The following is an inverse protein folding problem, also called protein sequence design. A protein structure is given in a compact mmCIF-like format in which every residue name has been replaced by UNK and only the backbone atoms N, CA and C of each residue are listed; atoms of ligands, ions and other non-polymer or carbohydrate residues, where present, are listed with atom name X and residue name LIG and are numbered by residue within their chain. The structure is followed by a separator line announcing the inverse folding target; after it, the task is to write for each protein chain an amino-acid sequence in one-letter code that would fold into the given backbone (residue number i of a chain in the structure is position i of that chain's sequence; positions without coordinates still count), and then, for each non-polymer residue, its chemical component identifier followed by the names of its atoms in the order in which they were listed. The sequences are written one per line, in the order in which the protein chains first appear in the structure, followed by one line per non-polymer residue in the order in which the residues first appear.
data_IF_558402515861
#
_entry.id   IF_558402515861
#
_cell.length_a   1.000
_cell.length_b   1.000
_cell.length_c   1.000
_cell.angle_alpha   90.00
_cell.angle_beta   90.00
_cell.angle_gamma   90.00
#
_symmetry.space_group_name_H-M   'P 1'
#
loop_
_entity.id
_entity.type
_entity.pdbx_description
1 polymer ?
#
# COMPACT_ATOMS: atom_id res chain seq x y z
N UNK A 1 4.30 16.43 -22.50
CA UNK A 1 3.00 15.39 -23.43
C UNK A 1 1.74 15.35 -22.66
N UNK A 2 0.37 16.06 -23.09
CA UNK A 2 -0.58 15.70 -21.91
C UNK A 2 -1.40 14.49 -22.08
N UNK A 3 -1.24 13.70 -21.05
CA UNK A 3 -1.73 12.67 -20.58
C UNK A 3 -3.41 13.03 -20.46
N UNK A 4 -4.09 13.39 -20.68
CA UNK A 4 -5.18 13.73 -20.72
C UNK A 4 -5.97 12.71 -19.20
N UNK A 5 -6.26 13.37 -18.19
CA UNK A 5 -6.65 12.43 -17.47
C UNK A 5 -8.40 12.21 -17.62
N UNK A 6 -8.81 11.19 -17.21
CA UNK A 6 -10.07 10.84 -17.56
C UNK A 6 -11.22 10.48 -15.76
N UNK A 7 -12.11 11.34 -15.86
CA UNK A 7 -12.81 10.81 -14.77
C UNK A 7 -13.68 10.20 -15.49
N UNK A 8 -13.81 8.76 -14.28
CA UNK A 8 -15.09 7.98 -14.31
C UNK A 8 -15.86 7.97 -12.82
N UNK A 9 -17.21 8.54 -13.57
CA UNK A 9 -18.16 8.65 -12.34
C UNK A 9 -19.03 8.09 -12.06
N UNK A 10 -19.05 6.90 -12.52
CA UNK A 10 -20.29 5.60 -13.18
C UNK A 10 -19.58 4.62 -13.83
N UNK A 11 -20.22 3.30 -13.87
CA UNK A 11 -20.38 2.17 -14.63
C UNK A 11 -21.73 2.11 -15.30
N UNK A 12 -21.77 1.59 -16.30
CA UNK A 12 -22.91 0.70 -17.01
C UNK A 12 -22.99 -0.51 -17.18
N UNK A 13 -23.80 -1.14 -15.80
CA UNK A 13 -23.68 -2.56 -15.58
C UNK A 13 -24.81 -3.50 -16.26
N UNK A 14 -25.19 -4.73 -17.10
CA UNK A 14 -26.12 -5.39 -16.73
C UNK A 14 -27.15 -5.09 -15.30
N UNK A 15 -28.60 -5.17 -15.99
CA UNK A 15 -29.74 -4.94 -15.05
C UNK A 15 -29.83 -6.41 -14.45
N UNK A 16 -29.31 -7.61 -14.87
CA UNK A 16 -29.69 -9.12 -14.34
C UNK A 16 -28.80 -8.90 -13.45
N UNK A 17 -27.69 -7.91 -12.93
CA UNK A 17 -26.57 -7.79 -11.85
C UNK A 17 -27.53 -7.47 -11.22
N UNK A 18 -28.79 -6.94 -10.70
CA UNK A 18 -29.69 -6.21 -9.78
C UNK A 18 -30.04 -7.51 -8.72
N UNK A 19 -30.04 -9.28 -9.82
CA UNK A 19 -30.75 -10.09 -9.28
C UNK A 19 -29.58 -10.66 -8.05
N UNK A 20 -28.56 -10.12 -8.03
CA UNK A 20 -27.67 -10.26 -6.22
C UNK A 20 -27.42 -9.42 -5.70
N UNK A 21 -28.24 -8.79 -5.49
CA UNK A 21 -28.63 -7.57 -4.61
C UNK A 21 -29.14 -7.71 -3.36
N UNK A 22 -28.06 -8.40 -1.94
CA UNK A 22 -29.03 -7.90 -0.94
C UNK A 22 -28.53 -6.89 -0.10
N UNK A 23 -29.55 -6.80 0.60
CA UNK A 23 -29.59 -6.14 1.95
C UNK A 23 -28.21 -5.71 3.20
N UNK A 24 -27.56 -4.94 2.91
CA UNK A 24 -25.98 -5.10 3.34
C UNK A 24 -26.46 -4.98 4.98
N UNK A 25 -25.47 -5.22 5.88
CA UNK A 25 -25.70 -5.28 7.60
C UNK A 25 -26.25 -3.47 7.86
N UNK A 26 -25.92 -2.46 7.16
CA UNK A 26 -25.94 -1.24 7.05
C UNK A 26 -27.31 -0.63 6.30
N UNK A 27 -28.51 -1.48 5.83
CA UNK A 27 -29.65 -0.65 5.15
C UNK A 27 -29.16 0.15 3.98
N UNK A 28 -28.22 -0.29 3.55
CA UNK A 28 -27.73 -0.54 1.88
C UNK A 28 -27.45 -1.33 1.05
N UNK A 29 -28.72 -1.17 0.01
CA UNK A 29 -28.60 -2.61 -0.67
C UNK A 29 -27.22 -2.52 -1.72
N UNK A 30 -26.54 -4.14 -1.80
CA UNK A 30 -25.13 -4.02 -2.38
C UNK A 30 -25.05 -5.40 -3.22
N UNK A 31 -24.83 -5.53 -4.46
CA UNK A 31 -24.35 -6.53 -5.09
C UNK A 31 -23.35 -7.62 -4.11
N UNK A 32 -23.63 -8.75 -4.00
CA UNK A 32 -22.94 -9.57 -3.29
C UNK A 32 -22.64 -10.49 -4.01
N UNK A 33 -21.18 -10.60 -4.77
CA UNK A 33 -20.56 -11.12 -5.75
C UNK A 33 -20.41 -12.30 -5.61
N UNK A 34 -20.48 -13.30 -4.73
CA UNK A 34 -20.95 -14.96 -4.46
C UNK A 34 -22.11 -15.35 -4.88
N UNK A 35 -23.19 -14.58 -4.45
CA UNK A 35 -24.51 -14.77 -5.06
C UNK A 35 -24.47 -14.69 -6.65
N UNK A 36 -23.89 -13.76 -6.99
CA UNK A 36 -23.53 -13.37 -8.64
C UNK A 36 -22.68 -14.63 -8.79
N UNK A 37 -21.54 -14.70 -8.87
CA UNK A 37 -20.95 -15.93 -8.80
C UNK A 37 -21.30 -17.11 -9.10
N UNK A 38 -22.29 -17.87 -7.75
CA UNK A 38 -23.17 -19.30 -7.95
C UNK A 38 -23.89 -19.03 -9.53
N UNK A 39 -24.38 -18.21 -9.77
CA UNK A 39 -25.32 -18.14 -11.09
C UNK A 39 -24.90 -17.42 -12.54
N UNK A 40 -23.23 -17.20 -12.83
CA UNK A 40 -22.85 -16.59 -13.68
C UNK A 40 -22.26 -17.44 -14.76
N UNK A 41 -22.97 -17.13 -16.00
CA UNK A 41 -22.36 -18.18 -17.15
C UNK A 41 -20.94 -17.23 -17.59
N UNK A 42 -20.06 -17.45 -18.35
CA UNK A 42 -18.54 -16.83 -18.75
C UNK A 42 -18.99 -16.03 -19.98
N UNK A 43 -20.24 -15.66 -19.97
CA UNK A 43 -20.68 -14.56 -20.97
C UNK A 43 -21.46 -13.91 -20.09
N UNK A 44 -21.93 -13.48 -19.32
CA UNK A 44 -22.41 -12.89 -17.79
C UNK A 44 -21.26 -12.48 -17.29
N UNK A 45 -19.80 -13.34 -16.98
CA UNK A 45 -18.67 -12.83 -16.48
C UNK A 45 -17.94 -11.96 -17.37
N UNK A 46 -18.10 -12.07 -18.42
CA UNK A 46 -17.36 -11.31 -19.47
C UNK A 46 -17.76 -9.44 -19.44
N UNK A 47 -19.27 -9.83 -19.98
CA UNK A 47 -19.81 -9.00 -20.15
C UNK A 47 -19.39 -7.61 -18.85
N UNK A 48 -19.46 -7.81 -17.27
CA UNK A 48 -19.43 -7.27 -16.09
C UNK A 48 -18.25 -7.24 -16.18
N UNK A 49 -16.90 -8.04 -16.72
CA UNK A 49 -15.60 -7.12 -16.45
C UNK A 49 -15.69 -5.97 -17.68
N UNK A 50 -16.30 -6.71 -18.57
CA UNK A 50 -15.95 -5.25 -19.86
C UNK A 50 -16.82 -3.97 -19.27
N UNK A 51 -17.49 -3.99 -18.42
CA UNK A 51 -17.70 -2.68 -18.47
C UNK A 51 -17.25 -1.73 -16.94
N UNK A 52 -16.25 -2.62 -15.77
CA UNK A 52 -15.09 -2.07 -15.95
C UNK A 52 -13.69 -1.86 -16.13
N UNK A 53 -13.91 -3.18 -17.18
CA UNK A 53 -12.46 -2.87 -18.28
C UNK A 53 -12.21 -2.72 -19.41
N UNK A 54 -13.20 -1.60 -20.03
CA UNK A 54 -13.82 -1.69 -21.16
C UNK A 54 -11.80 -1.52 -22.29
N UNK A 55 -11.18 -1.66 -21.60
CA UNK A 55 -10.06 -1.75 -22.67
C UNK A 55 -9.27 -3.14 -22.93
N UNK A 56 -9.61 -3.90 -22.13
CA UNK A 56 -9.40 -5.24 -22.26
C UNK A 56 -9.91 -6.13 -23.57
N UNK A 57 -9.19 -6.97 -23.97
CA UNK A 57 -9.56 -7.65 -25.53
C UNK A 57 -8.95 -8.82 -25.14
N UNK A 58 -10.32 -9.63 -25.10
CA UNK A 58 -10.08 -10.90 -25.16
C UNK A 58 -10.21 -11.83 -26.22
N UNK A 59 -9.12 -12.89 -26.23
CA UNK A 59 -8.85 -13.82 -27.52
C UNK A 59 -10.12 -14.62 -26.78
N UNK A 60 -10.67 -15.44 -28.55
CA UNK A 60 -11.97 -16.13 -28.52
C UNK A 60 -11.98 -16.85 -27.43
N UNK A 61 -10.41 -17.87 -27.08
CA UNK A 61 -10.72 -18.98 -25.88
C UNK A 61 -10.84 -18.77 -24.80
N UNK A 62 -9.94 -17.41 -24.60
CA UNK A 62 -10.15 -16.35 -23.30
C UNK A 62 -11.65 -16.02 -22.57
N UNK A 63 -12.63 -15.76 -23.81
CA UNK A 63 -14.04 -15.20 -23.50
C UNK A 63 -14.90 -16.93 -23.20
N UNK A 64 -14.20 -17.86 -23.47
CA UNK A 64 -15.17 -19.05 -23.22
C UNK A 64 -14.62 -19.90 -21.70
N UNK A 65 -13.19 -19.39 -21.42
CA UNK A 65 -12.50 -19.95 -19.92
C UNK A 65 -13.03 -19.08 -19.17
N UNK A 66 -13.99 -20.39 -18.36
CA UNK A 66 -14.72 -19.68 -16.95
C UNK A 66 -14.02 -19.62 -15.97
N UNK A 67 -12.95 -20.24 -15.94
CA UNK A 67 -11.61 -20.52 -14.79
C UNK A 67 -11.12 -18.93 -14.75
N UNK A 68 -10.90 -18.22 -15.75
CA UNK A 68 -9.83 -17.42 -15.75
C UNK A 68 -10.88 -15.92 -15.82
N UNK A 69 -12.22 -16.20 -16.46
CA UNK A 69 -13.41 -14.66 -16.36
C UNK A 69 -13.38 -14.85 -14.64
N UNK A 70 -13.59 -16.33 -13.82
CA UNK A 70 -14.10 -16.09 -12.75
C UNK A 70 -12.85 -15.58 -11.68
N UNK A 71 -12.05 -15.83 -12.16
CA UNK A 71 -10.49 -15.16 -11.71
C UNK A 71 -10.59 -13.88 -11.86
N UNK A 72 -10.54 -13.27 -12.60
CA UNK A 72 -10.69 -11.98 -13.37
C UNK A 72 -11.72 -10.82 -12.02
N UNK A 73 -12.70 -11.90 -12.50
CA UNK A 73 -13.77 -11.31 -11.56
C UNK A 73 -13.53 -10.92 -10.18
N UNK A 74 -12.98 -12.29 -9.51
CA UNK A 74 -12.98 -12.06 -7.97
C UNK A 74 -12.28 -11.15 -7.94
N UNK A 75 -11.06 -11.46 -8.56
CA UNK A 75 -9.73 -10.21 -7.94
C UNK A 75 -9.98 -8.72 -8.33
N UNK A 76 -10.37 -8.28 -10.02
CA UNK A 76 -10.40 -7.15 -10.11
C UNK A 76 -11.77 -6.48 -10.07
N UNK A 77 -12.93 -7.40 -10.04
CA UNK A 77 -14.39 -6.59 -10.26
C UNK A 77 -15.16 -6.80 -9.00
N UNK A 78 -15.08 -7.77 -8.64
CA UNK A 78 -15.76 -8.08 -6.82
C UNK A 78 -15.58 -6.72 -5.34
N UNK A 79 -14.21 -6.24 -5.90
CA UNK A 79 -13.42 -5.53 -5.45
C UNK A 79 -14.13 -4.25 -5.24
N UNK A 80 -14.41 -3.62 -6.81
CA UNK A 80 -14.79 -2.26 -6.76
C UNK A 80 -16.45 -2.53 -7.08
N UNK A 81 -17.56 -3.91 -7.01
CA UNK A 81 -18.74 -3.69 -6.64
C UNK A 81 -19.30 -3.27 -5.59
N UNK A 82 -18.44 -2.78 -3.89
CA UNK A 82 -18.48 -2.40 -3.33
C UNK A 82 -18.82 -1.03 -3.03
N UNK A 83 -18.12 -0.33 -4.35
CA UNK A 83 -18.02 1.36 -4.24
C UNK A 83 -19.13 1.81 -5.21
N UNK A 84 -20.01 0.58 -5.55
CA UNK A 84 -21.26 1.06 -6.32
C UNK A 84 -22.21 2.03 -5.46
N UNK A 85 -22.75 2.43 -5.71
CA UNK A 85 -24.18 3.33 -5.74
C UNK A 85 -25.33 2.38 -6.17
N UNK A 86 -26.09 1.80 -5.79
CA UNK A 86 -27.37 0.96 -6.55
C UNK A 86 -28.53 1.88 -6.95
N UNK A 87 -28.39 2.71 -8.49
CA UNK A 87 -29.87 3.44 -8.55
C UNK A 87 -31.18 2.53 -8.18
N UNK A 88 -32.22 3.29 -8.34
CA UNK A 88 -33.47 2.46 -8.37
C UNK A 88 -33.71 1.42 -9.64
N UNK A 89 -34.10 0.50 -9.57
CA UNK A 89 -34.31 -0.14 -10.99
C UNK A 89 -34.88 1.01 -11.89
N UNK A 90 -34.83 0.89 -12.96
CA UNK A 90 -35.12 1.28 -14.27
C UNK A 90 -35.81 0.26 -15.58
N UNK A 91 -36.38 0.64 -16.47
CA UNK A 91 -36.97 -0.51 -17.13
C UNK A 91 -35.92 -0.44 -18.65
N UNK A 92 -34.58 -0.45 -18.37
CA UNK A 92 -33.23 -0.38 -19.22
C UNK A 92 -32.40 -1.77 -18.89
N UNK A 93 -32.12 -2.25 -20.17
CA UNK A 93 -31.17 -3.29 -20.23
C UNK A 93 -30.01 -3.20 -19.42
N UNK A 94 -29.58 -1.77 -19.11
CA UNK A 94 -28.11 -1.63 -18.07
C UNK A 94 -28.79 -0.43 -17.61
N UNK A 95 -28.22 -0.60 -16.18
CA UNK A 95 -28.00 0.15 -15.53
C UNK A 95 -26.99 1.22 -14.94
N UNK A 96 -26.82 2.63 -15.05
CA UNK A 96 -26.12 3.07 -14.98
C UNK A 96 -25.24 3.55 -13.39
N UNK A 97 -24.59 2.68 -12.82
CA UNK A 97 -24.13 2.94 -11.31
C UNK A 97 -23.33 4.12 -11.25
N UNK A 98 -23.58 4.70 -10.42
CA UNK A 98 -22.63 6.25 -9.63
C UNK A 98 -21.59 5.33 -9.07
N UNK A 99 -20.30 5.92 -9.00
CA UNK A 99 -19.14 5.11 -8.21
C UNK A 99 -18.92 6.42 -6.53
N UNK A 100 -19.06 5.72 -5.50
CA UNK A 100 -19.26 6.63 -4.10
C UNK A 100 -17.69 7.36 -4.53
N UNK A 101 -16.97 7.10 -5.35
CA UNK A 101 -15.73 8.23 -5.21
C UNK A 101 -15.32 8.00 -6.85
N UNK A 102 -14.99 9.18 -7.94
CA UNK A 102 -14.73 8.99 -8.55
C UNK A 102 -13.17 8.72 -8.90
N UNK A 103 -12.89 8.01 -10.18
CA UNK A 103 -11.50 7.38 -10.08
C UNK A 103 -10.98 8.63 -11.19
N UNK A 104 -9.79 8.92 -10.97
CA UNK A 104 -9.02 9.54 -11.90
C UNK A 104 -7.66 8.49 -12.42
N UNK A 105 -7.76 8.57 -13.83
CA UNK A 105 -6.62 7.64 -13.93
C UNK A 105 -6.08 7.93 -15.53
N UNK A 106 -4.81 7.65 -16.22
CA UNK A 106 -4.52 8.20 -17.17
C UNK A 106 -5.37 7.17 -17.97
N UNK A 107 -5.50 7.59 -19.48
CA UNK A 107 -6.48 6.32 -20.31
C UNK A 107 -5.82 5.08 -21.07
N UNK A 108 -6.62 4.03 -20.47
CA UNK A 108 -5.80 2.87 -20.21
C UNK A 108 -5.90 2.37 -21.87
N UNK A 109 -4.06 1.90 -22.67
CA UNK A 109 -4.71 1.61 -23.69
C UNK A 109 -5.11 -0.02 -23.85
N UNK A 110 -5.67 -0.48 -25.02
CA UNK A 110 -5.92 -1.83 -25.55
C UNK A 110 -5.38 -2.73 -24.87
N UNK A 111 -5.69 -3.99 -23.71
CA UNK A 111 -4.96 -4.88 -23.68
C UNK A 111 -5.51 -6.18 -24.06
N UNK A 112 -4.52 -7.30 -24.97
CA UNK A 112 -5.12 -7.95 -24.92
C UNK A 112 -4.54 -9.49 -24.03
N UNK A 113 -6.37 -10.13 -23.80
CA UNK A 113 -5.81 -11.25 -22.83
C UNK A 113 -6.37 -12.07 -22.83
N UNK A 114 -5.20 -13.38 -23.11
CA UNK A 114 -5.09 -14.44 -23.81
C UNK A 114 -5.03 -15.59 -22.24
N UNK A 115 -4.71 -15.41 -21.18
CA UNK A 115 -4.52 -15.94 -19.97
C UNK A 115 -4.15 -15.03 -18.84
N UNK A 116 -4.17 -15.57 -17.78
CA UNK A 116 -4.23 -14.95 -16.20
C UNK A 116 -2.83 -14.56 -16.46
N UNK A 117 -1.51 -14.82 -16.83
CA UNK A 117 -0.16 -13.96 -17.41
C UNK A 117 -0.30 -12.73 -17.40
N UNK A 118 -1.62 -12.92 -18.60
CA UNK A 118 -1.99 -11.35 -19.43
C UNK A 118 -2.40 -10.52 -18.65
N UNK A 119 -2.88 -10.22 -17.17
CA UNK A 119 -3.23 -9.78 -16.33
C UNK A 119 -2.27 -9.29 -15.33
N UNK A 120 -1.91 -7.95 -15.32
CA UNK A 120 -1.00 -7.21 -14.27
C UNK A 120 -2.29 -6.83 -13.11
N UNK A 121 -2.22 -7.60 -12.36
CA UNK A 121 -2.96 -7.90 -11.20
C UNK A 121 -1.77 -6.81 -10.14
N UNK A 122 -0.47 -7.02 -10.60
CA UNK A 122 0.61 -6.25 -9.64
C UNK A 122 0.60 -5.10 -10.15
N UNK A 123 0.16 -4.39 -11.61
CA UNK A 123 0.11 -3.34 -11.90
C UNK A 123 -0.57 -2.41 -10.96
N UNK A 124 -1.95 -2.71 -10.81
CA UNK A 124 -2.94 -2.02 -9.95
C UNK A 124 -2.19 -1.76 -8.36
N UNK A 125 -1.66 -3.01 -8.11
CA UNK A 125 -1.22 -3.21 -6.88
C UNK A 125 -0.10 -2.18 -6.14
N UNK A 126 1.03 -2.19 -7.62
CA UNK A 126 1.90 -1.15 -7.74
C UNK A 126 2.04 -0.15 -8.08
N UNK A 127 0.56 0.36 -8.42
CA UNK A 127 0.49 1.95 -8.99
C UNK A 127 -0.31 2.42 -7.48
N UNK A 128 -1.01 1.55 -6.71
CA UNK A 128 -1.68 2.17 -5.68
C UNK A 128 -0.20 2.49 -4.68
N UNK A 129 0.79 1.16 -4.43
CA UNK A 129 1.99 1.62 -3.63
C UNK A 129 2.69 2.77 -4.27
N UNK A 130 2.97 2.97 -5.16
CA UNK A 130 3.86 3.98 -5.92
C UNK A 130 2.35 5.34 -6.01
N UNK A 131 1.74 5.81 -5.49
CA UNK A 131 0.82 6.70 -5.16
C UNK A 131 0.84 6.96 -3.97
N UNK A 132 0.44 5.95 -2.89
CA UNK A 132 0.04 5.99 -1.92
C UNK A 132 1.09 5.86 -0.40
N UNK A 133 2.14 5.38 -0.98
CA UNK A 133 3.30 5.11 0.36
C UNK A 133 4.83 5.11 -0.43
N UNK A 134 4.85 5.13 -1.64
CA UNK A 134 6.45 5.24 -2.16
C UNK A 134 6.89 6.70 -1.91
N UNK A 135 6.02 7.62 -2.24
CA UNK A 135 6.36 9.18 -2.33
C UNK A 135 6.59 9.39 -0.72
N UNK A 136 5.91 9.27 0.08
CA UNK A 136 5.87 9.36 1.56
C UNK A 136 7.20 8.80 2.49
N UNK A 137 7.49 7.87 1.89
CA UNK A 137 9.00 7.20 2.23
C UNK A 137 9.88 7.81 1.93
N UNK A 138 10.48 8.36 0.38
CA UNK A 138 11.12 8.68 -0.51
C UNK A 138 11.59 10.28 -0.07
N UNK A 139 10.51 10.64 0.79
CA UNK A 139 10.39 12.24 1.55
C UNK A 139 10.14 12.26 2.92
N UNK A 140 11.21 11.31 3.51
CA UNK A 140 10.44 11.00 4.85
C UNK A 140 9.47 11.17 6.08
N UNK A 141 8.21 11.27 4.79
CA UNK A 141 7.03 11.85 5.80
C UNK A 141 6.54 10.06 5.83
N UNK A 142 6.87 9.22 7.30
CA UNK A 142 7.05 8.41 7.39
C UNK A 142 5.54 8.29 8.12
N UNK A 143 5.14 8.77 8.82
CA UNK A 143 3.91 8.86 9.66
C UNK A 143 2.47 9.11 8.36
N UNK A 144 3.07 9.64 7.30
CA UNK A 144 1.75 9.83 6.30
C UNK A 144 2.06 8.25 5.18
N UNK A 145 3.62 8.03 5.25
CA UNK A 145 3.88 6.62 4.60
C UNK A 145 2.74 5.14 5.51
N UNK A 146 3.09 5.74 6.72
CA UNK A 146 2.12 4.28 7.74
C UNK A 146 0.52 4.70 7.64
N UNK A 147 0.00 5.39 7.14
CA UNK A 147 -1.48 5.74 7.03
C UNK A 147 -1.86 5.53 5.52
N UNK A 148 -0.95 5.51 4.50
CA UNK A 148 -1.01 5.11 3.00
C UNK A 148 -0.83 3.58 3.20
N UNK A 149 0.10 3.14 4.14
CA UNK A 149 0.32 1.53 4.24
C UNK A 149 -0.99 0.85 4.67
N UNK A 150 -1.45 1.40 5.94
CA UNK A 150 -2.59 0.73 6.49
C UNK A 150 -3.79 0.47 5.51
N UNK A 151 -4.27 1.51 4.29
CA UNK A 151 -5.00 1.79 3.50
C UNK A 151 -4.67 0.58 2.75
N UNK A 152 -3.55 0.68 1.77
CA UNK A 152 -2.76 -0.81 1.35
C UNK A 152 -3.06 -1.97 1.75
N UNK A 153 -2.81 -2.39 3.11
CA UNK A 153 -2.81 -3.76 3.62
C UNK A 153 -4.00 -4.02 3.93
N UNK A 154 -4.97 -3.19 3.93
CA UNK A 154 -6.65 -3.53 3.85
C UNK A 154 -7.19 -4.11 2.61
N UNK A 155 -6.38 -3.53 1.46
CA UNK A 155 -6.86 -4.24 0.41
C UNK A 155 -6.37 -5.23 -0.12
N UNK A 156 -4.51 -5.03 0.16
CA UNK A 156 -3.65 -6.46 -0.07
C UNK A 156 -3.29 -7.55 0.65
N UNK A 157 -3.78 -7.34 1.97
CA UNK A 157 -3.14 -8.30 3.14
C UNK A 157 -2.05 -7.98 4.12
N UNK A 158 -0.57 -7.86 2.75
CA UNK A 158 0.59 -8.35 3.25
C UNK A 158 1.06 -7.27 2.21
N UNK A 159 3.00 -7.21 2.57
CA UNK A 159 3.54 -6.13 1.62
C UNK A 159 4.19 -7.62 0.87
N UNK A 160 4.87 -7.15 0.20
CA UNK A 160 5.62 -7.99 -0.85
C UNK A 160 7.27 -7.78 -1.03
N UNK A 161 7.94 -8.63 -0.83
CA UNK A 161 9.61 -8.51 -1.10
C UNK A 161 9.93 -6.99 -1.66
N UNK A 162 9.26 -6.84 -2.66
CA UNK A 162 9.88 -5.45 -3.49
C UNK A 162 9.64 -4.19 -2.74
N UNK A 163 8.11 -4.29 -2.06
CA UNK A 163 7.55 -3.04 -1.37
C UNK A 163 8.61 -2.85 -0.15
N UNK A 164 8.60 -4.02 1.11
CA UNK A 164 9.48 -4.45 1.95
C UNK A 164 11.09 -3.85 1.69
N UNK A 165 11.46 -3.43 0.85
CA UNK A 165 12.72 -3.63 0.22
C UNK A 165 12.44 -2.14 0.14
N UNK A 166 11.50 -1.24 -0.57
CA UNK A 166 11.09 0.25 -0.35
C UNK A 166 11.23 0.64 1.11
N UNK A 167 10.80 -0.25 1.65
CA UNK A 167 10.70 0.39 3.45
C UNK A 167 12.10 0.37 3.76
N UNK A 168 12.89 -0.92 3.93
CA UNK A 168 13.99 -1.54 4.48
C UNK A 168 15.01 -0.06 3.80
N UNK A 169 14.70 0.77 2.29
CA UNK A 169 15.64 1.65 1.76
C UNK A 169 15.51 2.91 2.88
N UNK A 170 14.54 3.36 2.73
CA UNK A 170 14.01 4.38 3.24
C UNK A 170 14.53 4.96 5.20
N UNK A 171 14.53 3.04 5.77
CA UNK A 171 14.92 2.98 6.78
C UNK A 171 16.38 3.16 6.95
N UNK A 172 16.98 3.29 5.85
CA UNK A 172 18.36 3.18 5.87
C UNK A 172 18.84 4.85 5.76
N UNK A 173 18.20 5.60 4.46
CA UNK A 173 18.25 6.74 4.73
C UNK A 173 17.65 7.76 5.91
N UNK A 174 16.89 6.83 6.59
CA UNK A 174 16.39 7.85 7.59
C UNK A 174 17.66 7.41 9.19
N UNK A 175 18.52 6.90 9.29
CA UNK A 175 19.41 6.31 10.05
C UNK A 175 20.82 7.31 9.12
N UNK A 176 20.79 7.05 8.15
CA UNK A 176 22.29 8.13 7.70
C UNK A 176 21.60 9.63 7.88
N UNK A 177 20.36 10.06 7.91
CA UNK A 177 20.25 11.47 7.96
C UNK A 177 20.01 11.52 9.93
N UNK A 178 19.87 10.42 10.63
CA UNK A 178 20.04 10.57 12.39
C UNK A 178 21.45 10.94 12.75
N UNK A 179 22.73 10.13 11.71
CA UNK A 179 23.81 9.92 11.98
C UNK A 179 24.09 11.25 11.63
N UNK A 180 24.04 11.95 10.38
CA UNK A 180 24.23 13.70 10.15
C UNK A 180 23.79 13.96 11.36
N UNK A 181 22.64 14.57 11.44
CA UNK A 181 21.95 15.38 12.80
C UNK A 181 22.81 15.54 14.08
N UNK A 182 23.08 13.76 14.77
CA UNK A 182 24.27 13.85 15.61
C UNK A 182 25.47 14.59 15.20
N UNK A 183 25.76 14.12 14.61
CA UNK A 183 27.57 15.08 13.95
C UNK A 183 27.24 16.33 14.31
N UNK A 184 26.02 16.92 13.63
CA UNK A 184 25.49 18.89 13.83
C UNK A 184 25.50 18.92 15.05
N UNK A 185 24.76 17.72 15.95
CA UNK A 185 24.67 18.42 17.41
C UNK A 185 25.45 18.57 17.89
N UNK A 186 27.05 17.34 17.89
CA UNK A 186 27.71 17.51 18.83
C UNK A 186 28.56 18.53 18.42
N UNK A 187 28.56 19.03 17.22
CA UNK A 187 29.64 20.25 16.63
C UNK A 187 29.35 21.49 17.74
N UNK A 188 27.99 21.58 17.21
CA UNK A 188 27.09 23.17 18.32
C UNK A 188 27.50 22.73 19.34
N UNK A 189 27.31 21.32 20.27
CA UNK A 189 27.42 21.41 21.80
C UNK A 189 29.50 22.03 22.20
N UNK A 190 29.80 21.76 21.17
CA UNK A 190 31.60 21.67 21.36
C UNK A 190 31.57 23.19 21.40
N UNK A 191 31.03 23.96 20.39
CA UNK A 191 31.16 25.30 19.79
C UNK A 191 30.14 25.94 21.63
N UNK A 192 29.29 25.27 22.11
CA UNK A 192 28.84 26.04 23.01
C UNK A 192 29.76 25.95 24.51
N UNK A 193 30.12 24.64 24.66
CA UNK A 193 30.90 24.30 25.67
C UNK A 193 32.45 25.72 25.47
N UNK A 194 32.96 25.66 24.20
CA UNK A 194 33.98 26.47 23.96
C UNK A 194 33.58 27.83 24.59
N UNK A 195 32.40 28.34 23.97
CA UNK A 195 32.24 30.06 24.18
C UNK A 195 31.84 30.12 26.10
N UNK A 196 31.47 29.20 26.71
CA UNK A 196 31.35 28.92 28.29
C UNK A 196 32.88 28.73 28.72
N UNK A 197 33.61 28.29 28.16
CA UNK A 197 35.47 28.50 28.81
C UNK A 197 35.99 29.72 28.51
N UNK A 198 35.12 30.13 27.39
CA UNK A 198 36.10 31.48 26.69
C UNK A 198 35.45 32.75 27.69
N UNK A 199 34.50 32.69 28.05
CA UNK A 199 33.87 33.49 29.16
C UNK A 199 34.38 33.32 30.32
N UNK A 200 34.64 32.35 30.72
CA UNK A 200 34.47 31.87 32.24
C UNK A 200 36.00 32.33 32.61
N UNK A 201 37.11 31.80 31.35
CA UNK A 201 38.74 32.13 31.60
C UNK A 201 39.20 34.03 31.29
N UNK A 202 38.70 34.28 31.60
CA UNK A 202 38.38 35.85 32.13
C UNK A 202 39.84 36.72 31.33
N UNK A 203 40.14 35.92 30.05
CA UNK A 203 40.83 36.48 28.86
C UNK A 203 40.27 37.79 28.37
N UNK A 204 38.83 38.26 29.58
CA UNK A 204 37.89 39.79 28.75
C UNK A 204 38.15 40.81 30.55
N UNK A 205 39.27 40.00 31.52
CA UNK A 205 39.40 40.90 32.74
C UNK A 205 39.70 42.26 32.77
N UNK A 206 39.87 43.12 31.67
CA UNK A 206 39.85 44.17 31.43
C UNK A 206 39.13 45.17 31.37
N UNK A 207 39.34 46.18 32.08
CA UNK A 207 37.94 47.05 32.42
C UNK A 207 37.13 48.04 31.02
N UNK A 208 37.71 47.96 29.82
CA UNK A 208 37.67 48.89 29.10
C UNK A 208 37.35 47.86 27.29
N UNK A 209 36.11 46.84 27.72
CA UNK A 209 35.35 45.62 26.53
C UNK A 209 34.13 45.42 26.90
N UNK A 210 33.30 46.91 26.97
CA UNK A 210 31.67 46.31 27.01
C UNK A 210 31.49 45.78 26.50
N UNK A 211 31.69 46.05 24.74
CA UNK A 211 31.22 45.73 23.79
C UNK A 211 31.30 44.55 23.00
N UNK A 212 32.89 43.87 23.50
CA UNK A 212 33.37 42.20 22.96
C UNK A 212 32.48 41.42 24.18
N UNK A 213 32.17 41.40 25.08
CA UNK A 213 31.53 40.39 26.10
C UNK A 213 30.01 40.75 25.42
N UNK A 214 29.41 41.75 25.40
CA UNK A 214 28.16 41.82 24.72
C UNK A 214 28.13 40.77 23.45
N UNK A 215 28.62 40.91 22.46
CA UNK A 215 28.85 40.36 21.56
C UNK A 215 29.03 38.93 21.53
N UNK A 216 29.86 38.45 22.45
CA UNK A 216 30.30 37.42 22.72
C UNK A 216 28.55 36.65 23.66
N UNK A 217 28.18 37.32 24.18
CA UNK A 217 26.74 36.99 24.67
C UNK A 217 25.72 36.36 23.28
N UNK A 218 25.68 37.45 23.28
CA UNK A 218 24.57 37.43 21.78
C UNK A 218 25.26 36.10 21.06
N UNK A 219 26.03 35.73 20.81
CA UNK A 219 26.49 34.23 20.13
C UNK A 219 26.44 33.57 20.68
N UNK A 220 26.11 33.43 22.12
CA UNK A 220 26.19 32.28 23.11
C UNK A 220 24.42 32.22 22.82
N UNK A 221 23.89 33.08 22.76
CA UNK A 221 22.26 33.64 22.77
C UNK A 221 21.99 32.37 21.30
N UNK A 222 22.53 32.60 20.60
CA UNK A 222 22.06 32.43 18.92
C UNK A 222 22.70 30.82 18.90
N UNK A 223 23.58 30.76 19.13
CA UNK A 223 24.16 28.77 19.23
C UNK A 223 23.69 27.77 20.40
N UNK A 224 22.73 28.77 21.45
CA UNK A 224 22.15 27.71 22.50
C UNK A 224 20.87 27.49 21.63
N UNK A 225 20.38 28.96 20.98
CA UNK A 225 18.79 28.88 20.28
C UNK A 225 19.17 27.79 19.23
N UNK A 226 20.28 27.66 18.38
CA UNK A 226 20.47 26.56 17.46
C UNK A 226 20.66 25.17 18.25
N UNK A 227 20.93 25.46 19.39
CA UNK A 227 21.55 23.69 19.86
C UNK A 227 20.37 23.32 20.22
N UNK A 228 18.91 24.05 20.58
CA UNK A 228 18.16 23.75 21.37
C UNK A 228 17.06 22.81 19.97
N UNK A 229 17.20 23.67 18.74
CA UNK A 229 16.58 22.86 17.40
C UNK A 229 17.26 22.10 17.06
N UNK A 230 18.43 21.74 16.71
CA UNK A 230 18.78 20.99 16.33
C UNK A 230 18.24 19.41 17.29
N UNK A 231 18.59 19.57 19.19
CA UNK A 231 18.09 18.46 19.89
C UNK A 231 16.42 18.20 19.47
N UNK A 232 15.92 19.72 18.95
CA UNK A 232 14.72 19.23 18.99
C UNK A 232 14.41 18.20 17.17
N UNK A 233 15.22 18.30 15.72
CA UNK A 233 15.53 17.62 15.03
C UNK A 233 15.73 16.19 15.50
N UNK A 234 17.03 16.31 15.82
CA UNK A 234 17.44 15.01 15.98
C UNK A 234 16.51 13.81 16.83
N UNK A 235 15.69 14.40 17.79
CA UNK A 235 15.13 13.86 18.54
C UNK A 235 13.73 13.04 17.51
N UNK A 236 13.32 13.72 16.82
CA UNK A 236 12.31 14.23 15.74
C UNK A 236 13.01 12.34 14.32
N UNK A 237 14.03 12.62 14.13
CA UNK A 237 14.53 11.65 13.32
C UNK A 237 14.77 10.70 14.07
N UNK A 238 14.78 10.39 15.53
CA UNK A 238 15.10 9.55 16.40
C UNK A 238 14.03 8.36 16.09
N UNK A 239 12.83 9.24 16.48
CA UNK A 239 11.43 8.49 16.44
C UNK A 239 10.89 8.67 15.59
N UNK A 240 11.24 8.71 14.13
CA UNK A 240 11.06 8.26 12.93
C UNK A 240 11.63 7.50 12.26
N UNK A 241 12.72 7.47 12.50
CA UNK A 241 13.81 5.92 12.32
C UNK A 241 12.93 4.83 13.78
N UNK A 242 12.54 5.40 14.35
CA UNK A 242 11.81 4.31 15.26
C UNK A 242 10.67 3.31 14.86
N UNK A 243 9.81 4.43 13.75
CA UNK A 243 9.02 4.10 13.58
C UNK A 243 9.17 3.28 12.50
N UNK A 244 9.91 3.56 11.43
CA UNK A 244 10.14 3.12 10.32
C UNK A 244 10.58 1.48 10.37
N UNK A 245 11.42 1.20 11.53
CA UNK A 245 12.37 0.00 11.69
C UNK A 245 10.92 -0.69 12.27
N UNK A 246 10.24 -0.62 13.13
CA UNK A 246 9.09 -1.20 13.50
C UNK A 246 8.24 -1.74 12.45
N UNK A 247 7.99 -0.55 11.19
CA UNK A 247 7.07 -1.24 10.76
C UNK A 247 7.46 -2.05 9.59
N UNK A 248 8.99 -2.27 9.21
CA UNK A 248 9.61 -2.80 8.34
C UNK A 248 9.55 -4.25 8.96
N UNK A 249 10.00 -4.31 10.72
CA UNK A 249 9.82 -5.73 11.25
C UNK A 249 8.34 -6.15 11.41
N UNK A 250 7.74 -5.94 11.65
CA UNK A 250 5.75 -5.93 11.48
C UNK A 250 5.36 -6.25 10.12
N UNK A 251 5.97 -5.90 9.10
CA UNK A 251 5.42 -6.46 8.06
C UNK A 251 6.54 -7.69 7.18
N UNK A 252 7.60 -7.42 7.89
CA UNK A 252 8.21 -8.87 7.52
C UNK A 252 7.73 -10.26 8.46
N UNK A 253 7.66 -9.96 9.41
CA UNK A 253 6.62 -10.81 10.27
C UNK A 253 5.63 -11.58 9.70
N UNK A 254 4.51 -10.50 9.13
CA UNK A 254 3.40 -10.58 8.35
C UNK A 254 3.52 -11.54 6.63
N UNK A 255 4.85 -10.79 6.04
CA UNK A 255 5.15 -11.53 4.82
C UNK A 255 5.34 -12.83 5.29
N UNK A 256 6.55 -13.51 5.95
CA UNK A 256 6.32 -14.65 6.50
C UNK A 256 5.73 -15.62 7.12
N UNK A 257 4.50 -15.39 7.68
CA UNK A 257 3.57 -16.01 8.62
C UNK A 257 2.55 -16.57 7.17
N UNK A 258 2.32 -15.65 6.10
CA UNK A 258 1.16 -15.81 4.88
C UNK A 258 1.98 -17.39 4.14
N UNK A 259 3.41 -16.86 3.65
CA UNK A 259 4.23 -17.87 2.80
C UNK A 259 4.44 -18.93 4.11
N UNK A 260 4.51 -19.47 5.05
CA UNK A 260 3.97 -20.59 6.23
C UNK A 260 2.58 -21.11 5.78
N UNK A 261 1.67 -20.24 5.66
CA UNK A 261 0.19 -20.44 5.61
C UNK A 261 0.06 -21.25 4.41
N UNK A 262 0.65 -20.88 2.97
CA UNK A 262 0.63 -21.17 1.72
C UNK A 262 1.05 -22.65 1.50
N UNK A 263 2.66 -22.79 2.18
CA UNK A 263 3.41 -23.92 2.47
C UNK A 263 2.61 -25.05 3.14
N UNK A 264 1.60 -24.72 4.03
CA UNK A 264 0.88 -26.02 4.62
C UNK A 264 -0.47 -26.34 4.33
N UNK A 265 -1.00 -25.70 3.49
CA UNK A 265 -2.31 -25.95 2.48
C UNK A 265 -1.58 -26.79 1.36
N UNK A 266 -0.53 -27.14 1.08
CA UNK A 266 -0.41 -27.94 -0.19
C UNK A 266 0.44 -29.69 0.62
N UNK A 267 0.40 -29.64 2.10
CA UNK A 267 1.16 -30.74 2.62
C UNK A 267 -0.29 -31.89 2.72
N UNK A 268 -1.32 -31.44 2.98
CA UNK A 268 -2.44 -32.74 3.11
C UNK A 268 -2.71 -33.48 2.42
N UNK A 269 -2.57 -33.74 0.97
CA UNK A 269 -2.65 -34.32 -0.27
C UNK A 269 -1.89 -35.78 -0.79
N UNK A 270 -1.49 -35.77 -0.42
CA UNK A 270 -0.44 -36.87 -0.34
C UNK A 270 0.24 -37.94 1.00
N UNK A 271 -0.63 -38.39 1.75
CA UNK A 271 -0.54 -39.01 2.77
C UNK A 271 -1.96 -40.11 3.04
N UNK A 272 -2.22 -40.81 1.92
CA UNK A 272 -3.18 -41.99 2.11
C UNK A 272 -3.81 -42.69 1.19
N UNK A 273 -3.00 -43.74 0.22
CA UNK A 273 -2.89 -44.83 -0.89
C UNK A 273 -1.63 -45.12 -0.64
N UNK A 274 -1.76 -46.64 0.19
CA UNK A 274 -0.88 -47.81 -0.42
C UNK A 274 -0.41 -48.26 1.11
N UNK A 275 -1.36 -49.54 1.65
CA UNK A 275 -1.05 -50.72 1.89
C UNK A 275 -2.49 -52.15 2.30
N UNK A 276 -3.18 -52.58 1.64
CA UNK A 276 -4.16 -53.57 1.96
C UNK A 276 -4.00 -54.57 0.79
N UNK A 277 -2.97 -54.99 0.84
CA UNK A 277 -2.94 -56.52 -0.16
C UNK A 277 -3.43 -57.75 0.55
N UNK A 278 -4.94 -57.93 0.30
CA UNK A 278 -5.93 -58.85 0.10
C UNK A 278 -5.12 -59.69 -0.47
N UNK A 279 -4.68 -60.86 0.81
CA UNK A 279 -4.52 -62.30 0.12
C UNK A 279 -5.81 -63.40 -0.04
N UNK A 280 -6.14 -63.67 -0.60
CA UNK A 280 -7.09 -65.26 -1.01
C UNK A 280 -6.21 -66.16 -1.06
N UNK A 281 -6.79 -67.45 -0.33
CA UNK A 281 -5.86 -68.72 -0.01
C UNK A 281 -6.91 -69.61 -1.73
N UNK A 282 -5.94 -70.40 -2.14
CA UNK A 282 -6.56 -71.32 -3.05
C UNK A 282 -6.20 -72.81 -2.39
N UNK A 283 -8.01 -73.71 -2.98
CA UNK A 283 -8.30 -74.52 -2.70
C UNK A 283 -7.18 -75.56 -2.81
N UNK A 284 -6.19 -76.80 -1.95
CA UNK A 284 -6.24 -78.10 -1.92
C UNK A 284 -6.53 -78.85 -1.10
#
# INVERSE_FOLDING_TARGET
MSYGSYVHSSVFLPEYILESVIDGHSNTPRIDPESFLSKATPKKLLEVILAFFPHFKFTQNAQEDHELLRMIFVEMVAPRLRNLQLPSPTNIKYIKAPLIRETFGPRQDPRCVDSAADLDLDHERKRLFDIYCLPHLKNSQYRQAVEGLDKFIKTYKFLTQHELDSVHFAQEEAQESLDDHLSYLTEIHKKVERLHLQLRDGTFGVPSYSNQDKVFYDRLQIDLTTLRNRQILFTTSLQDLGLISALAEHHKDLLAQNQLSDSSSNSEAQDTEKDHHSTTPRDT
#
